data_IF_698392266612
#
_entry.id   IF_698392266612
#
_cell.length_a   1.000
_cell.length_b   1.000
_cell.length_c   1.000
_cell.angle_alpha   90.00
_cell.angle_beta   90.00
_cell.angle_gamma   90.00
#
_symmetry.space_group_name_H-M   'P 1'
#
loop_
_entity.id
_entity.type
_entity.pdbx_description
1 polymer ?
#
# COMPACT_ATOMS: atom_id res chain seq x y z
N UNK A 1 -43.46 11.40 41.41
CA UNK A 1 -42.60 10.54 41.38
C UNK A 1 -41.96 9.57 40.48
N UNK A 2 -41.32 9.94 39.32
CA UNK A 2 -40.86 8.58 38.56
C UNK A 2 -40.56 7.70 39.48
N UNK A 3 -40.54 6.55 39.52
CA UNK A 3 -39.83 5.76 39.81
C UNK A 3 -38.69 4.99 38.40
N UNK A 4 -37.68 5.61 38.38
CA UNK A 4 -36.44 5.11 37.84
C UNK A 4 -36.32 3.62 37.70
N UNK A 5 -37.00 3.05 37.03
CA UNK A 5 -36.79 1.16 36.89
C UNK A 5 -35.28 1.10 36.88
N UNK A 6 -34.72 0.87 38.01
CA UNK A 6 -33.09 0.08 37.90
C UNK A 6 -32.95 -1.36 37.81
N UNK A 7 -32.70 -1.13 36.62
CA UNK A 7 -32.19 -2.97 35.75
C UNK A 7 -31.02 -3.12 36.75
N UNK A 8 -30.90 -4.46 36.96
CA UNK A 8 -29.65 -5.21 37.18
C UNK A 8 -29.21 -6.38 36.69
N UNK A 9 -28.15 -6.24 35.87
CA UNK A 9 -27.46 -7.69 35.11
C UNK A 9 -26.49 -8.37 36.27
N UNK A 10 -26.63 -9.88 36.41
CA UNK A 10 -25.96 -10.25 37.35
C UNK A 10 -25.10 -11.93 36.54
N UNK A 11 -23.73 -11.80 35.97
CA UNK A 11 -23.12 -12.31 35.56
C UNK A 11 -23.25 -13.80 35.84
N UNK A 12 -23.65 -14.81 35.58
CA UNK A 12 -23.02 -16.63 35.71
C UNK A 12 -21.44 -17.09 35.70
N UNK A 13 -20.85 -17.04 36.68
CA UNK A 13 -20.18 -16.86 36.49
C UNK A 13 -19.29 -18.45 37.71
N UNK A 14 -18.33 -19.39 36.64
CA UNK A 14 -17.67 -20.23 37.17
C UNK A 14 -16.06 -20.08 37.20
N UNK A 15 -15.51 -19.30 36.97
CA UNK A 15 -14.49 -19.06 37.46
C UNK A 15 -14.17 -17.68 38.02
N UNK A 16 -12.80 -17.46 39.98
CA UNK A 16 -12.80 -16.64 40.31
C UNK A 16 -12.20 -15.48 40.01
N UNK A 17 -11.80 -15.15 38.87
CA UNK A 17 -11.22 -13.66 38.66
C UNK A 17 -11.48 -12.37 38.69
N UNK A 18 -10.98 -11.49 38.58
CA UNK A 18 -11.15 -9.76 39.30
C UNK A 18 -12.09 -9.60 37.80
N UNK A 19 -13.15 -10.29 37.71
CA UNK A 19 -14.47 -9.36 36.56
C UNK A 19 -15.19 -9.13 37.36
N UNK A 20 -16.02 -8.40 36.98
CA UNK A 20 -17.51 -7.78 37.50
C UNK A 20 -18.59 -8.88 37.35
N UNK A 21 -19.29 -8.61 38.41
CA UNK A 21 -20.47 -9.38 38.66
C UNK A 21 -22.03 -9.35 38.40
N UNK A 22 -21.75 -7.51 38.79
CA UNK A 22 -23.14 -7.18 38.36
C UNK A 22 -22.90 -5.88 38.18
N UNK A 23 -23.62 -5.70 37.36
CA UNK A 23 -24.18 -4.64 36.15
C UNK A 23 -25.27 -3.68 36.27
N UNK A 24 -25.47 -2.30 36.69
CA UNK A 24 -26.57 -1.65 36.51
C UNK A 24 -26.82 -1.15 34.77
N UNK A 25 -27.90 -1.33 34.79
CA UNK A 25 -28.96 -0.92 33.34
C UNK A 25 -29.28 0.03 33.20
N UNK A 26 -29.23 0.97 32.48
CA UNK A 26 -29.66 2.52 32.18
C UNK A 26 -30.53 2.21 31.15
N UNK A 27 -32.39 2.01 31.17
CA UNK A 27 -32.78 2.14 30.23
C UNK A 27 -33.32 3.65 29.21
N UNK A 28 -32.81 3.55 28.22
CA UNK A 28 -33.36 4.67 27.39
C UNK A 28 -34.67 4.36 26.69
N UNK A 29 -35.56 5.44 26.25
CA UNK A 29 -36.49 5.10 25.17
C UNK A 29 -36.35 6.14 24.01
N UNK A 30 -35.70 7.21 24.62
CA UNK A 30 -35.51 8.21 23.15
C UNK A 30 -34.09 8.02 23.36
N UNK A 31 -33.99 7.93 21.66
CA UNK A 31 -32.69 7.43 20.82
C UNK A 31 -33.41 7.39 19.34
N UNK A 32 -32.26 7.65 18.14
CA UNK A 32 -32.65 7.63 16.95
C UNK A 32 -33.11 6.00 16.40
N UNK A 33 -34.75 5.87 15.74
CA UNK A 33 -35.14 4.45 15.66
C UNK A 33 -34.07 3.89 14.92
N UNK A 34 -33.60 2.75 15.70
CA UNK A 34 -32.93 1.28 14.65
C UNK A 34 -33.61 0.47 14.52
N UNK A 35 -33.45 -0.60 13.43
CA UNK A 35 -33.67 -1.92 13.17
C UNK A 35 -32.85 -2.82 13.30
N UNK A 36 -32.96 -4.06 13.68
CA UNK A 36 -32.17 -5.46 13.67
C UNK A 36 -32.24 -5.84 11.97
N UNK A 37 -31.13 -6.39 11.26
CA UNK A 37 -31.09 -7.07 10.64
C UNK A 37 -30.03 -8.19 10.40
N UNK A 38 -30.08 -9.36 10.09
CA UNK A 38 -29.41 -10.48 10.14
C UNK A 38 -29.19 -10.43 8.51
N UNK A 39 -27.54 -11.20 8.59
CA UNK A 39 -27.31 -11.61 7.29
C UNK A 39 -26.74 -12.87 7.39
N UNK A 40 -26.99 -13.77 6.68
CA UNK A 40 -26.75 -15.53 6.79
C UNK A 40 -25.60 -16.11 5.75
N UNK A 41 -24.88 -16.90 6.17
CA UNK A 41 -23.49 -17.25 5.54
C UNK A 41 -23.66 -17.49 4.34
N UNK A 42 -24.80 -17.38 3.53
CA UNK A 42 -25.59 -18.01 2.33
C UNK A 42 -25.66 -16.66 1.79
N UNK A 43 -25.09 -15.31 2.45
CA UNK A 43 -25.91 -13.94 1.47
C UNK A 43 -27.07 -13.48 1.81
N UNK A 44 -27.96 -13.76 2.67
CA UNK A 44 -29.46 -13.83 2.52
C UNK A 44 -29.61 -13.18 3.44
N UNK A 45 -30.10 -12.13 3.64
CA UNK A 45 -30.86 -10.61 4.45
C UNK A 45 -32.25 -10.96 4.70
N UNK A 46 -32.66 -10.87 6.60
CA UNK A 46 -33.40 -11.09 7.07
C UNK A 46 -33.55 -10.09 8.12
N UNK A 47 -34.77 -9.16 7.96
CA UNK A 47 -35.42 -7.99 8.87
C UNK A 47 -35.68 -8.95 10.30
N UNK A 48 -35.07 -8.70 11.45
CA UNK A 48 -35.34 -9.29 12.99
C UNK A 48 -36.58 -8.36 13.63
N UNK A 49 -36.11 -7.69 13.63
CA UNK A 49 -37.20 -6.14 14.13
C UNK A 49 -36.60 -4.78 14.44
N UNK A 50 -37.60 -4.12 15.37
CA UNK A 50 -37.22 -2.84 15.57
C UNK A 50 -36.60 -2.70 17.04
N UNK A 51 -35.84 -1.70 17.41
CA UNK A 51 -35.25 -1.36 18.67
C UNK A 51 -36.13 -0.63 19.37
N UNK A 52 -36.98 -1.06 20.15
CA UNK A 52 -37.62 -0.40 21.59
C UNK A 52 -37.04 0.27 22.61
N UNK A 53 -36.30 -0.38 23.08
CA UNK A 53 -35.13 0.13 24.34
C UNK A 53 -33.74 0.05 24.12
N UNK A 54 -32.89 0.88 24.66
CA UNK A 54 -31.54 1.05 24.35
C UNK A 54 -31.56 0.92 26.22
N UNK A 55 -30.19 -0.14 26.09
CA UNK A 55 -29.48 -0.30 27.92
C UNK A 55 -28.46 0.04 27.47
N UNK A 56 -27.77 1.08 28.65
CA UNK A 56 -26.39 1.06 28.88
C UNK A 56 -25.72 0.65 30.03
N UNK A 57 -24.72 -0.24 30.20
CA UNK A 57 -24.50 -1.16 31.06
C UNK A 57 -23.57 -0.39 31.63
N UNK A 58 -23.46 -0.26 33.04
CA UNK A 58 -22.68 0.79 34.23
C UNK A 58 -22.52 -0.76 34.75
N UNK A 59 -20.97 -0.47 35.56
CA UNK A 59 -20.36 -1.39 36.82
C UNK A 59 -21.35 -0.79 38.09
N UNK A 60 -21.62 -2.17 38.65
CA UNK A 60 -22.35 -1.56 40.03
C UNK A 60 -21.55 -1.23 41.07
N UNK A 61 -21.93 -0.69 42.27
CA UNK A 61 -21.21 -0.20 43.04
C UNK A 61 -20.00 -1.25 43.80
N UNK A 62 -20.55 -2.09 44.06
CA UNK A 62 -20.10 -3.30 44.91
C UNK A 62 -18.96 -3.98 44.22
N UNK A 63 -18.80 -3.70 43.18
CA UNK A 63 -17.53 -4.24 41.99
C UNK A 63 -16.30 -3.03 41.71
N UNK A 64 -16.35 -1.83 42.47
CA UNK A 64 -15.67 -0.79 41.99
C UNK A 64 -13.97 -0.75 42.27
N UNK A 65 -13.60 -1.92 43.24
CA UNK A 65 -11.96 -2.20 43.91
C UNK A 65 -11.87 -3.05 42.65
N UNK A 66 -12.28 -3.76 42.45
CA UNK A 66 -12.15 -5.51 41.74
C UNK A 66 -11.90 -4.81 40.40
N UNK A 67 -12.97 -4.30 39.47
CA UNK A 67 -12.51 -3.39 37.94
C UNK A 67 -11.35 -2.53 38.20
N UNK A 68 -11.09 -2.02 39.10
CA UNK A 68 -9.60 -0.76 39.17
C UNK A 68 -8.51 -1.85 39.16
N UNK A 69 -8.70 -2.92 39.69
CA UNK A 69 -7.84 -3.78 39.44
C UNK A 69 -7.55 -4.21 38.05
N UNK A 70 -9.26 -4.73 37.55
CA UNK A 70 -8.99 -5.15 36.48
C UNK A 70 -8.23 -4.21 34.85
N UNK A 71 -8.51 -3.05 35.63
CA UNK A 71 -7.83 -1.82 34.33
C UNK A 71 -6.67 -1.81 34.59
N UNK A 72 -6.24 -1.42 35.23
CA UNK A 72 -4.66 -1.61 35.93
C UNK A 72 -4.29 -2.58 34.82
N UNK A 73 -4.70 -3.98 34.93
CA UNK A 73 -4.16 -4.98 34.34
C UNK A 73 -4.01 -4.94 32.98
N UNK A 74 -5.05 -4.40 32.59
CA UNK A 74 -5.21 -4.31 31.16
C UNK A 74 -4.63 -3.20 30.33
N UNK A 75 -4.36 -2.22 31.35
CA UNK A 75 -3.50 -0.91 31.00
C UNK A 75 -1.75 -1.75 30.85
N UNK A 76 -1.73 -2.51 31.93
CA UNK A 76 -0.31 -2.72 32.14
C UNK A 76 0.45 -4.19 30.84
N UNK A 77 -1.07 -4.74 30.56
CA UNK A 77 -0.99 -5.92 29.30
C UNK A 77 -0.95 -4.99 27.84
N UNK A 78 -1.99 -3.70 27.93
CA UNK A 78 -1.16 -2.60 26.73
C UNK A 78 0.08 -1.89 26.44
N UNK A 79 0.51 -1.56 27.81
CA UNK A 79 1.72 -1.24 27.89
C UNK A 79 3.07 -1.73 27.04
N UNK A 80 3.10 -3.28 27.32
CA UNK A 80 4.27 -3.97 27.23
C UNK A 80 4.29 -3.77 25.17
N UNK A 81 5.32 -3.36 25.23
CA UNK A 81 5.42 -2.80 23.68
C UNK A 81 6.11 -4.13 23.36
N UNK A 82 5.36 -4.97 22.45
CA UNK A 82 5.92 -6.02 21.60
C UNK A 82 7.31 -5.83 20.28
N UNK A 83 7.80 -4.66 20.40
CA UNK A 83 8.74 -4.41 19.39
C UNK A 83 9.69 -3.65 20.71
N UNK A 84 10.70 -4.06 21.33
CA UNK A 84 11.80 -4.23 21.76
C UNK A 84 13.15 -3.27 21.11
N UNK A 85 13.89 -2.14 21.48
CA UNK A 85 15.27 -1.96 20.87
C UNK A 85 16.19 -2.64 21.17
N UNK A 86 16.74 -3.12 21.04
CA UNK A 86 17.91 -4.13 21.13
C UNK A 86 19.19 -2.91 20.98
N UNK A 87 19.96 -2.49 21.81
CA UNK A 87 21.30 -1.96 21.68
C UNK A 87 22.36 -2.86 21.35
N UNK A 88 23.05 -2.55 20.19
CA UNK A 88 24.14 -3.35 19.63
C UNK A 88 25.82 -2.95 20.72
N UNK A 89 25.95 -4.09 21.30
CA UNK A 89 26.85 -3.95 22.19
C UNK A 89 28.37 -3.72 21.39
N UNK A 90 28.25 -4.18 19.97
CA UNK A 90 29.19 -3.99 19.37
C UNK A 90 29.20 -2.53 19.05
N UNK A 91 29.71 -1.58 18.91
CA UNK A 91 29.61 -0.12 18.15
C UNK A 91 31.18 -0.28 17.57
N UNK A 92 31.78 -0.88 17.47
CA UNK A 92 33.20 -0.71 16.29
C UNK A 92 32.63 0.22 15.20
N UNK A 93 33.17 1.54 15.15
CA UNK A 93 32.75 2.23 14.33
C UNK A 93 32.98 2.05 12.93
N UNK A 94 34.11 1.02 12.50
CA UNK A 94 33.97 0.68 11.26
C UNK A 94 32.51 0.09 10.74
N UNK A 95 31.72 -0.84 11.56
CA UNK A 95 30.88 -0.63 10.76
C UNK A 95 29.19 0.17 10.91
N UNK A 96 29.70 0.98 11.67
CA UNK A 96 28.84 2.16 11.77
C UNK A 96 29.19 3.38 10.74
N UNK A 97 30.21 3.70 10.05
CA UNK A 97 30.09 4.35 8.86
C UNK A 97 29.90 4.27 8.18
N UNK A 98 29.45 5.02 7.23
CA UNK A 98 29.25 5.01 5.75
C UNK A 98 30.52 4.54 4.90
N UNK A 99 30.68 3.61 4.60
CA UNK A 99 31.79 3.48 3.89
C UNK A 99 32.16 4.61 2.53
N UNK A 100 33.19 5.52 2.28
CA UNK A 100 33.28 6.26 1.32
C UNK A 100 32.84 5.25 -0.30
N UNK A 101 31.85 5.95 -1.09
CA UNK A 101 31.80 4.76 -2.56
C UNK A 101 30.59 3.90 -2.22
N UNK A 102 30.16 3.55 -1.05
CA UNK A 102 28.76 2.81 -1.04
C UNK A 102 27.20 3.46 -1.15
N UNK A 103 27.31 4.01 -2.13
CA UNK A 103 26.25 4.83 -2.49
C UNK A 103 25.38 3.92 -3.93
N UNK A 104 25.39 2.73 -3.16
CA UNK A 104 24.55 1.80 -4.07
C UNK A 104 24.62 0.05 -3.74
N UNK A 105 24.63 0.16 -2.33
CA UNK A 105 23.94 -1.44 -2.22
C UNK A 105 22.43 -1.81 -1.20
N UNK A 106 21.52 -1.88 -2.21
CA UNK A 106 20.63 -2.82 -1.66
C UNK A 106 20.34 -3.46 -0.56
N UNK A 107 19.53 -3.94 0.07
CA UNK A 107 19.44 -5.36 1.19
C UNK A 107 19.29 -6.30 0.46
N UNK A 108 20.37 -7.38 1.07
CA UNK A 108 20.28 -8.60 0.93
C UNK A 108 18.85 -8.94 0.70
N UNK A 109 18.18 -9.46 0.16
CA UNK A 109 16.83 -10.18 -0.47
C UNK A 109 16.73 -10.62 -1.63
N UNK A 110 17.89 -12.03 -1.73
CA UNK A 110 17.11 -13.33 -2.61
C UNK A 110 17.34 -12.92 -3.82
N UNK A 111 17.73 -14.09 -4.79
CA UNK A 111 18.03 -14.46 -5.94
C UNK A 111 19.01 -13.84 -7.17
N UNK A 112 20.23 -15.10 -6.77
CA UNK A 112 20.70 -15.04 -8.81
C UNK A 112 20.75 -13.91 -9.35
N UNK A 113 22.21 -13.32 -9.49
CA UNK A 113 22.14 -12.79 -10.76
C UNK A 113 24.21 -13.12 -11.03
N UNK A 114 23.74 -14.19 -12.19
CA UNK A 114 24.60 -14.19 -13.62
C UNK A 114 25.45 -12.49 -13.43
N UNK A 115 26.94 -13.29 -13.64
CA UNK A 115 27.98 -12.17 -14.34
C UNK A 115 27.23 -11.07 -14.96
N UNK A 116 27.33 -9.88 -14.50
CA UNK A 116 27.43 -8.68 -14.99
C UNK A 116 28.68 -8.34 -14.49
N UNK A 117 29.61 -8.21 -15.74
CA UNK A 117 30.73 -6.94 -15.85
C UNK A 117 30.80 -6.02 -15.31
N UNK A 118 31.77 -5.22 -14.45
CA UNK A 118 31.54 -3.75 -13.91
C UNK A 118 31.82 -2.90 -15.44
N UNK A 119 30.39 -2.34 -15.58
CA UNK A 119 30.57 -1.58 -16.55
C UNK A 119 30.14 -0.34 -15.60
N UNK A 120 31.87 0.73 -15.62
CA UNK A 120 31.59 1.48 -14.77
C UNK A 120 30.63 2.82 -15.16
N UNK A 121 29.51 3.29 -14.28
CA UNK A 121 29.21 4.60 -14.44
C UNK A 121 29.65 5.60 -14.81
N UNK A 122 29.58 5.58 -16.41
CA UNK A 122 29.93 7.27 -16.82
C UNK A 122 28.85 7.82 -16.22
N UNK A 123 29.07 9.06 -15.12
CA UNK A 123 28.40 9.98 -15.07
C UNK A 123 28.87 11.06 -16.33
N UNK A 124 28.22 10.23 -17.79
CA UNK A 124 28.53 10.90 -18.88
C UNK A 124 27.25 12.26 -18.56
N UNK A 125 27.24 13.48 -18.62
CA UNK A 125 26.25 14.11 -19.14
C UNK A 125 25.35 13.78 -20.37
N UNK A 126 24.28 13.26 -19.97
CA UNK A 126 23.47 12.55 -21.46
C UNK A 126 23.04 13.75 -22.12
N UNK A 127 24.40 14.04 -23.01
CA UNK A 127 24.02 14.91 -24.13
C UNK A 127 22.77 14.42 -25.20
N UNK A 128 22.25 15.47 -25.24
CA UNK A 128 20.80 15.23 -26.29
C UNK A 128 21.68 14.78 -27.62
N UNK A 129 21.18 13.60 -28.06
CA UNK A 129 21.64 13.92 -28.48
C UNK A 129 20.66 14.43 -30.42
N UNK A 130 21.32 14.75 -31.86
CA UNK A 130 20.69 15.19 -32.94
C UNK A 130 19.15 14.80 -33.14
N UNK A 131 18.44 15.60 -32.88
CA UNK A 131 17.03 15.07 -32.98
C UNK A 131 16.98 13.93 -34.21
N UNK A 132 17.44 14.73 -35.66
CA UNK A 132 17.11 13.42 -36.63
C UNK A 132 17.68 12.40 -36.96
N UNK A 133 19.12 12.20 -36.14
CA UNK A 133 19.89 11.30 -35.39
C UNK A 133 18.45 10.07 -34.68
N UNK A 134 18.03 10.39 -34.22
CA UNK A 134 17.51 10.06 -32.51
C UNK A 134 16.02 9.33 -33.32
N UNK A 135 15.48 10.19 -34.32
CA UNK A 135 14.21 9.77 -35.12
C UNK A 135 14.64 8.76 -35.95
N UNK A 136 15.77 8.19 -36.57
CA UNK A 136 16.81 7.20 -37.25
C UNK A 136 16.79 5.92 -36.44
N UNK A 137 16.68 6.08 -34.99
CA UNK A 137 17.02 4.93 -33.90
C UNK A 137 16.10 4.58 -33.68
N UNK A 138 15.14 5.72 -33.82
CA UNK A 138 13.81 5.37 -33.01
C UNK A 138 12.89 4.08 -34.08
N UNK A 139 12.77 4.53 -35.58
CA UNK A 139 12.32 3.38 -36.17
C UNK A 139 12.86 2.51 -36.41
N UNK A 140 14.78 2.37 -36.19
CA UNK A 140 15.17 0.95 -36.55
C UNK A 140 14.53 0.21 -34.91
N UNK A 141 14.18 0.86 -33.79
CA UNK A 141 13.89 -0.10 -33.03
C UNK A 141 12.62 -0.47 -33.12
N UNK A 142 12.01 0.01 -33.88
CA UNK A 142 9.94 -0.43 -34.17
C UNK A 142 10.14 -1.49 -34.79
N UNK A 143 10.88 -1.37 -35.68
CA UNK A 143 11.37 -2.88 -36.63
C UNK A 143 11.81 -3.97 -35.84
N UNK A 144 12.42 -4.12 -34.83
CA UNK A 144 12.73 -5.23 -34.08
C UNK A 144 10.95 -5.84 -33.26
N UNK A 145 10.64 -4.57 -33.04
CA UNK A 145 8.96 -4.93 -32.12
C UNK A 145 8.28 -3.52 -32.24
N UNK A 146 7.05 -4.23 -32.84
CA UNK A 146 6.12 -3.15 -33.13
C UNK A 146 5.30 -2.04 -31.88
N UNK A 147 5.53 -2.28 -30.80
CA UNK A 147 5.38 -1.57 -29.45
C UNK A 147 6.44 -1.40 -28.37
N UNK A 148 6.81 -0.62 -27.84
CA UNK A 148 8.17 -0.34 -26.78
C UNK A 148 7.50 0.36 -25.08
N UNK A 149 7.69 -0.06 -24.25
CA UNK A 149 7.53 0.86 -23.43
C UNK A 149 8.89 1.90 -23.23
N UNK A 150 7.91 3.24 -22.54
CA UNK A 150 9.10 4.22 -22.54
C UNK A 150 10.76 4.41 -22.07
N UNK A 151 10.33 2.52 -20.77
CA UNK A 151 11.51 2.89 -20.04
C UNK A 151 12.65 2.25 -20.85
N UNK A 152 12.34 1.06 -21.70
CA UNK A 152 12.81 0.50 -22.42
C UNK A 152 13.36 1.29 -23.85
N UNK A 153 12.75 2.18 -24.21
CA UNK A 153 13.43 3.37 -25.47
C UNK A 153 14.36 4.21 -24.79
N UNK A 154 14.54 4.28 -23.41
CA UNK A 154 15.62 5.43 -22.29
C UNK A 154 16.32 4.91 -22.29
N UNK A 155 16.53 3.44 -21.79
CA UNK A 155 18.15 2.27 -21.71
C UNK A 155 18.10 1.90 -23.65
N UNK A 156 17.61 2.12 -24.39
CA UNK A 156 18.27 1.63 -25.75
C UNK A 156 18.80 2.65 -26.23
N UNK A 157 18.17 3.90 -26.08
CA UNK A 157 19.38 5.33 -26.88
C UNK A 157 19.92 6.07 -25.52
N UNK A 158 19.91 5.86 -24.63
CA UNK A 158 20.15 6.42 -23.28
C UNK A 158 19.87 8.00 -23.35
N UNK A 159 19.27 8.30 -23.93
CA UNK A 159 18.36 9.57 -23.78
C UNK A 159 17.35 10.20 -22.16
N UNK A 160 17.31 11.25 -22.33
CA UNK A 160 16.45 11.40 -20.63
C UNK A 160 15.56 11.42 -21.57
N UNK A 161 14.24 11.31 -20.33
CA UNK A 161 13.13 10.81 -20.40
C UNK A 161 12.23 11.97 -21.22
N UNK A 162 12.35 13.20 -20.44
CA UNK A 162 11.20 14.01 -21.15
C UNK A 162 11.82 14.53 -22.56
N UNK A 163 13.29 14.24 -23.40
CA UNK A 163 13.68 14.90 -24.32
C UNK A 163 13.23 13.64 -25.54
N UNK A 164 12.92 12.29 -24.90
CA UNK A 164 12.33 11.35 -25.78
C UNK A 164 11.38 11.48 -25.48
N UNK A 165 10.43 11.88 -24.98
CA UNK A 165 9.08 12.31 -24.47
C UNK A 165 8.49 13.36 -25.46
N UNK A 166 9.29 14.26 -26.00
CA UNK A 166 9.09 15.04 -26.96
C UNK A 166 8.91 14.41 -28.19
N UNK A 167 9.99 13.48 -28.76
CA UNK A 167 10.16 13.20 -29.79
C UNK A 167 8.78 12.22 -30.37
N UNK A 168 8.90 11.19 -29.41
CA UNK A 168 8.03 10.46 -29.20
C UNK A 168 6.47 10.99 -29.81
N UNK A 169 5.92 12.29 -28.61
CA UNK A 169 4.65 12.60 -29.16
C UNK A 169 4.41 13.12 -30.73
N UNK A 170 5.56 13.35 -31.32
CA UNK A 170 5.11 13.70 -32.71
C UNK A 170 5.77 12.49 -33.50
N UNK A 171 6.16 11.72 -33.38
CA UNK A 171 6.30 10.17 -34.13
C UNK A 171 4.78 9.30 -33.72
N UNK A 172 5.16 8.63 -31.97
CA UNK A 172 4.30 7.85 -31.88
C UNK A 172 3.09 7.64 -31.38
N UNK A 173 2.28 6.88 -31.03
CA UNK A 173 0.89 6.85 -30.18
C UNK A 173 0.94 6.08 -29.26
N UNK A 174 0.56 6.82 -28.03
CA UNK A 174 0.41 6.15 -26.53
C UNK A 174 -0.59 5.15 -26.06
N UNK A 175 -0.38 4.16 -26.04
CA UNK A 175 -1.43 2.75 -25.76
C UNK A 175 -2.03 2.92 -24.30
N UNK A 176 -3.35 3.75 -24.32
CA UNK A 176 -3.29 4.19 -22.29
C UNK A 176 -4.48 2.93 -21.77
N UNK A 177 -4.46 1.86 -22.95
CA UNK A 177 -5.35 0.80 -22.61
C UNK A 177 -5.39 -0.26 -23.18
N UNK A 178 -5.65 -1.72 -22.67
CA UNK A 178 -5.44 -3.12 -23.29
C UNK A 178 -4.32 -4.05 -23.35
N UNK A 179 -3.85 -4.78 -23.57
CA UNK A 179 -2.83 -5.56 -23.09
C UNK A 179 -1.63 -5.03 -23.60
N UNK A 180 -1.27 -4.04 -24.62
CA UNK A 180 -0.34 -3.14 -24.76
C UNK A 180 -0.72 -1.58 -24.38
N UNK A 181 -0.89 -1.48 -22.94
CA UNK A 181 -0.93 -0.66 -22.22
C UNK A 181 0.47 0.05 -21.27
N UNK A 182 0.62 1.36 -21.80
CA UNK A 182 1.86 1.60 -21.25
C UNK A 182 3.15 1.24 -22.45
N UNK A 183 2.42 0.81 -23.52
CA UNK A 183 4.06 1.14 -24.75
C UNK A 183 3.43 1.95 -25.85
N UNK A 184 4.51 2.02 -26.19
CA UNK A 184 4.12 3.26 -27.57
C UNK A 184 4.58 2.38 -28.98
N UNK A 185 3.98 3.33 -30.14
CA UNK A 185 3.81 2.49 -31.21
C UNK A 185 3.55 3.52 -32.22
N UNK A 186 5.04 3.02 -33.37
CA UNK A 186 4.53 4.56 -34.55
C UNK A 186 3.04 4.43 -34.77
N UNK A 187 3.32 5.88 -34.91
CA UNK A 187 1.92 5.99 -36.10
C UNK A 187 2.00 5.64 -37.23
N UNK A 188 0.76 5.25 -37.91
CA UNK A 188 0.04 4.49 -39.20
C UNK A 188 0.47 4.93 -40.18
N UNK A 189 1.04 6.93 -39.97
CA UNK A 189 1.66 7.39 -41.28
C UNK A 189 2.80 6.98 -41.50
N UNK A 190 3.35 6.65 -40.35
CA UNK A 190 5.28 6.48 -40.38
C UNK A 190 5.72 4.42 -41.17
N UNK A 191 4.35 3.91 -40.54
CA UNK A 191 4.28 2.34 -40.75
C UNK A 191 4.12 2.02 -42.04
N UNK A 192 4.36 2.88 -43.23
CA UNK A 192 4.11 2.55 -44.50
C UNK A 192 5.34 3.24 -45.41
N UNK A 193 6.09 3.90 -45.14
CA UNK A 193 7.57 4.85 -45.95
C UNK A 193 8.78 4.23 -45.31
N UNK A 194 8.83 2.82 -45.64
CA UNK A 194 10.27 1.96 -45.73
C UNK A 194 10.16 1.31 -47.17
N UNK A 195 9.44 1.72 -48.32
CA UNK A 195 9.59 1.44 -49.30
C UNK A 195 9.33 2.67 -50.43
N UNK A 196 10.52 3.72 -50.44
CA UNK A 196 10.45 4.24 -51.92
C UNK A 196 12.09 4.06 -52.06
N UNK A 197 12.34 3.13 -52.97
CA UNK A 197 13.71 2.94 -53.58
C UNK A 197 13.96 4.11 -54.62
N UNK A 198 14.81 4.90 -54.86
CA UNK A 198 15.60 5.31 -55.67
C UNK A 198 14.80 6.90 -56.58
N UNK A 199 15.52 7.97 -56.24
CA UNK A 199 16.45 8.38 -57.74
C UNK A 199 16.76 9.90 -57.52
N UNK A 200 18.12 9.60 -57.90
CA UNK A 200 19.05 11.07 -58.52
C UNK A 200 20.04 11.54 -57.25
#
# INVERSE_FOLDING_TARGET
>A
MLLNLQFKMEMSQTDSGNTPKSYTLNMFKDFVPMCVVSESNQGKFSLEGKVEHKFDMELHSENFSDYGKLCRERTNKAMIKTRQVKVIDNDNGVLMRPMPGMVALVPSGSKDKKKLTPTKGSDAKRTRRDRRELENIIFKLFERQQNWALKQLVQETDQPEQFLKEILNDLCVYNKRGPNQGTHELKPEYKKSTEEPDSM
#
